data_IF_521723087160
#
_entry.id   IF_521723087160
#
_cell.length_a   1.000
_cell.length_b   1.000
_cell.length_c   1.000
_cell.angle_alpha   90.00
_cell.angle_beta   90.00
_cell.angle_gamma   90.00
#
_symmetry.space_group_name_H-M   'P 1'
#
loop_
_entity.id
_entity.type
_entity.pdbx_description
1 polymer ?
#
# COMPACT_ATOMS: atom_id res chain seq x y z
N UNK A 1 1.72 11.12 7.05
CA UNK A 1 0.42 11.13 7.95
C UNK A 1 -0.45 10.06 7.12
N UNK A 2 -0.97 9.10 7.95
CA UNK A 2 -1.85 8.47 7.36
C UNK A 2 -1.61 6.90 6.43
N UNK A 3 -2.61 5.82 5.45
CA UNK A 3 -1.90 4.77 5.34
C UNK A 3 -0.74 5.49 4.40
N UNK A 4 -0.71 6.69 3.72
CA UNK A 4 0.03 6.63 2.76
C UNK A 4 1.57 6.53 3.32
N UNK A 5 2.17 7.19 4.39
CA UNK A 5 3.10 7.36 5.08
C UNK A 5 3.50 5.97 5.69
N UNK A 6 2.69 4.48 5.34
CA UNK A 6 2.70 3.32 5.69
C UNK A 6 2.39 3.01 7.22
N UNK A 7 1.61 3.67 7.46
CA UNK A 7 0.72 3.22 9.37
C UNK A 7 -0.30 2.31 8.80
N UNK A 8 0.38 1.24 8.61
CA UNK A 8 -0.41 -0.41 8.58
C UNK A 8 0.11 -1.77 9.45
N UNK A 9 -0.43 -1.91 10.17
CA UNK A 9 -0.45 -3.57 10.92
C UNK A 9 -0.27 -4.35 9.64
N UNK A 10 0.86 -4.70 8.67
CA UNK A 10 0.22 -5.81 7.90
C UNK A 10 -0.05 -7.26 7.82
N UNK A 11 0.77 -7.71 9.21
CA UNK A 11 0.03 -9.04 10.35
C UNK A 11 -1.39 -8.87 10.18
N UNK A 12 -1.91 -7.58 10.70
CA UNK A 12 -3.47 -7.43 11.41
C UNK A 12 -4.80 -7.07 9.86
N UNK A 13 -4.24 -7.03 9.14
CA UNK A 13 -4.70 -6.09 7.67
C UNK A 13 -5.36 -4.95 7.97
N UNK A 14 -4.88 -4.35 8.87
CA UNK A 14 -5.84 -3.12 9.68
C UNK A 14 -4.48 -1.76 9.61
N UNK A 15 -5.04 -0.45 9.15
CA UNK A 15 -4.25 0.61 9.19
C UNK A 15 -5.14 1.68 9.76
N UNK A 16 -6.21 1.65 9.63
CA UNK A 16 -7.40 2.60 9.89
C UNK A 16 -6.97 3.21 11.52
N UNK A 17 -7.17 2.65 12.22
CA UNK A 17 -6.53 2.82 13.88
C UNK A 17 -5.76 3.57 13.78
N UNK A 18 -4.00 2.82 12.88
CA UNK A 18 -3.49 3.82 13.06
C UNK A 18 -3.22 5.16 12.58
N UNK A 19 -3.84 4.68 11.36
CA UNK A 19 -3.59 5.62 10.10
C UNK A 19 -4.59 7.40 10.99
N UNK A 20 -5.67 7.00 11.85
CA UNK A 20 -6.23 8.16 12.61
C UNK A 20 -5.18 8.86 13.12
N UNK A 21 -4.86 8.08 14.42
CA UNK A 21 -3.99 7.94 15.52
C UNK A 21 -3.03 9.01 15.00
N UNK A 22 -2.36 9.06 13.59
CA UNK A 22 -1.18 9.26 13.17
C UNK A 22 -1.43 10.79 12.65
N UNK A 23 -3.00 10.94 12.48
CA UNK A 23 -3.56 12.45 11.84
C UNK A 23 -3.70 13.15 13.28
N UNK A 24 -4.42 12.48 14.15
CA UNK A 24 -4.44 12.88 15.79
C UNK A 24 -3.10 13.79 16.32
N UNK A 25 -2.26 13.11 16.13
CA UNK A 25 -0.50 13.04 16.91
C UNK A 25 -0.22 14.52 15.94
N UNK A 26 -0.07 14.34 14.72
CA UNK A 26 0.05 15.88 13.59
C UNK A 26 -0.88 16.93 13.95
N UNK A 27 -2.15 16.71 14.07
CA UNK A 27 -2.77 17.85 14.68
C UNK A 27 -2.52 18.77 16.16
N UNK A 28 -2.67 17.77 16.67
CA UNK A 28 -2.36 18.12 18.41
C UNK A 28 -0.96 18.67 18.44
N UNK A 29 0.42 18.31 17.12
CA UNK A 29 2.01 18.72 17.31
C UNK A 29 1.88 20.36 16.74
N UNK A 30 0.93 20.55 15.94
CA UNK A 30 0.79 21.62 14.88
C UNK A 30 0.09 22.80 15.73
N UNK A 31 -0.91 22.53 16.39
CA UNK A 31 -1.85 23.41 17.42
C UNK A 31 -0.90 23.71 18.20
N UNK A 32 0.14 22.64 19.01
CA UNK A 32 1.22 23.39 19.97
C UNK A 32 2.05 24.21 19.27
N UNK A 33 2.45 23.61 18.43
CA UNK A 33 3.48 24.47 17.62
C UNK A 33 3.13 26.13 17.40
N UNK A 34 1.71 26.32 16.45
CA UNK A 34 1.20 27.85 16.36
C UNK A 34 0.81 28.21 17.67
N UNK A 35 0.14 27.80 18.67
CA UNK A 35 -0.33 28.44 19.91
C UNK A 35 0.52 28.79 20.37
N UNK A 36 1.78 27.77 20.94
CA UNK A 36 2.96 28.15 21.90
C UNK A 36 4.03 28.96 20.90
N UNK A 37 4.43 29.04 19.78
CA UNK A 37 5.65 29.44 19.08
C UNK A 37 6.66 28.53 18.92
N UNK A 38 6.30 27.31 19.08
CA UNK A 38 7.67 26.24 19.18
C UNK A 38 7.49 25.53 18.14
N UNK A 39 8.52 24.66 17.54
CA UNK A 39 9.04 23.79 16.54
C UNK A 39 7.66 22.72 16.81
N UNK A 40 7.28 21.76 15.86
CA UNK A 40 6.18 21.08 15.75
C UNK A 40 7.32 19.75 15.83
N UNK A 41 7.14 18.80 16.94
CA UNK A 41 7.51 17.31 17.65
C UNK A 41 6.90 16.10 17.05
N UNK A 42 5.91 16.27 16.01
CA UNK A 42 5.40 14.90 15.32
C UNK A 42 6.50 14.14 15.48
N UNK A 43 7.71 13.58 15.51
CA UNK A 43 8.36 12.56 15.08
C UNK A 43 8.62 12.30 16.76
N UNK A 44 9.09 12.68 17.76
CA UNK A 44 8.93 12.48 18.99
C UNK A 44 7.69 12.19 19.73
N UNK A 45 6.22 12.79 19.79
CA UNK A 45 5.21 12.29 19.60
C UNK A 45 4.13 10.68 18.85
N UNK A 46 4.71 10.51 17.76
CA UNK A 46 4.71 9.65 17.37
C UNK A 46 6.04 8.29 18.07
N UNK A 47 7.12 8.46 18.24
CA UNK A 47 7.86 7.40 19.13
C UNK A 47 7.39 7.05 20.15
N UNK A 48 7.05 8.16 21.22
CA UNK A 48 5.89 7.95 22.28
C UNK A 48 4.90 7.27 22.52
N UNK A 49 4.39 7.34 20.94
CA UNK A 49 3.42 6.67 21.30
C UNK A 49 2.86 5.18 21.20
N UNK A 50 1.35 4.66 21.42
CA UNK A 50 1.18 3.26 21.26
C UNK A 50 1.67 2.25 19.76
N UNK A 51 1.22 3.65 18.49
CA UNK A 51 1.12 3.50 16.47
C UNK A 51 2.86 3.05 16.85
N UNK A 52 3.90 3.67 17.30
CA UNK A 52 5.30 3.30 16.88
C UNK A 52 5.14 2.27 17.33
N UNK A 53 4.94 1.77 18.99
CA UNK A 53 5.08 0.14 19.76
C UNK A 53 4.92 -0.94 18.68
N UNK A 54 3.35 -0.82 18.27
CA UNK A 54 2.24 -1.83 17.46
C UNK A 54 3.48 -1.87 16.58
N UNK A 55 3.58 -0.65 15.62
CA UNK A 55 4.18 -1.26 14.46
C UNK A 55 5.98 -2.13 14.75
N UNK A 56 6.48 -1.11 15.38
CA UNK A 56 7.68 -1.77 15.54
C UNK A 56 7.73 -3.18 16.04
N UNK A 57 6.59 -3.53 16.34
CA UNK A 57 6.23 -5.24 17.38
C UNK A 57 6.29 -5.98 15.95
N UNK A 58 5.68 -5.75 14.70
CA UNK A 58 5.40 -6.43 13.70
C UNK A 58 6.47 -5.69 12.43
N UNK A 59 7.26 -5.00 12.44
CA UNK A 59 8.42 -4.82 10.91
C UNK A 59 8.94 -5.63 11.01
N UNK A 60 9.03 -6.86 11.13
CA UNK A 60 10.08 -8.23 10.66
C UNK A 60 9.37 -9.36 9.64
N UNK A 61 7.79 -9.19 9.84
CA UNK A 61 6.78 -10.24 10.06
C UNK A 61 7.00 -10.03 7.83
N UNK A 62 6.37 -8.66 7.74
CA UNK A 62 6.28 -8.93 6.09
C UNK A 62 8.02 -8.76 5.37
N UNK A 63 8.48 -8.56 5.66
CA UNK A 63 9.99 -8.96 4.85
C UNK A 63 10.65 -10.01 5.28
N UNK A 64 9.83 -10.88 6.14
CA UNK A 64 10.41 -12.30 6.24
C UNK A 64 9.69 -12.96 4.93
N UNK A 65 8.68 -12.83 4.66
CA UNK A 65 7.84 -13.80 3.21
C UNK A 65 8.46 -13.35 2.06
N UNK A 66 10.15 -12.50 1.73
CA UNK A 66 10.83 -12.62 1.13
C UNK A 66 11.38 -13.88 0.67
N UNK A 67 11.12 -14.54 1.95
CA UNK A 67 11.78 -16.25 1.74
C UNK A 67 11.07 -17.27 1.40
N UNK A 68 9.93 -16.73 0.65
CA UNK A 68 8.68 -17.43 0.34
C UNK A 68 7.57 -17.97 1.77
N UNK A 69 6.37 -18.69 1.57
CA UNK A 69 5.61 -19.62 2.44
C UNK A 69 6.14 -19.48 3.89
N UNK A 70 6.71 -20.40 3.61
CA UNK A 70 7.42 -21.37 4.59
C UNK A 70 8.17 -20.41 5.77
N UNK A 71 9.14 -20.16 5.05
CA UNK A 71 10.16 -18.99 5.43
C UNK A 71 9.89 -17.79 6.16
N UNK A 72 8.83 -16.97 5.74
CA UNK A 72 7.56 -16.49 5.74
C UNK A 72 6.98 -16.45 7.34
N UNK A 73 6.45 -17.65 7.52
CA UNK A 73 5.62 -18.49 8.38
C UNK A 73 6.93 -18.40 9.32
N UNK A 74 7.56 -19.29 9.16
CA UNK A 74 8.58 -19.39 10.49
C UNK A 74 9.42 -18.30 10.83
N UNK A 75 9.80 -17.57 10.20
CA UNK A 75 10.22 -16.38 10.21
C UNK A 75 8.92 -15.15 11.78
N UNK A 76 7.83 -15.22 11.17
CA UNK A 76 7.04 -14.78 12.12
C UNK A 76 6.69 -15.17 13.17
N UNK A 77 6.44 -16.28 13.63
CA UNK A 77 6.79 -17.28 14.65
C UNK A 77 7.93 -17.35 15.70
N UNK A 78 8.82 -17.16 14.54
CA UNK A 78 10.21 -16.80 15.64
C UNK A 78 10.40 -15.57 16.00
N UNK A 79 9.78 -14.21 15.51
CA UNK A 79 9.69 -13.22 16.07
C UNK A 79 8.33 -12.66 17.19
N UNK A 80 7.26 -13.27 16.63
CA UNK A 80 6.42 -13.22 17.28
C UNK A 80 6.30 -13.91 19.02
N UNK A 81 6.69 -15.37 18.95
CA UNK A 81 7.01 -15.84 20.26
C UNK A 81 7.89 -15.85 20.48
N UNK A 82 8.95 -16.07 20.08
CA UNK A 82 10.25 -15.97 21.02
C UNK A 82 11.14 -14.88 21.24
N UNK A 83 11.05 -13.17 20.44
CA UNK A 83 11.33 -12.28 20.33
C UNK A 83 10.47 -11.57 21.07
N UNK A 84 8.97 -12.00 21.03
CA UNK A 84 7.67 -11.37 21.12
C UNK A 84 7.71 -9.48 21.02
N UNK A 85 8.07 -9.76 19.25
CA UNK A 85 8.17 -8.30 17.99
C UNK A 85 9.66 -7.60 18.66
N UNK A 86 10.76 -8.26 19.61
CA UNK A 86 11.66 -6.81 19.71
C UNK A 86 12.73 -7.71 19.78
N UNK A 87 13.16 -8.57 18.28
CA UNK A 87 14.13 -8.73 18.18
C UNK A 87 15.33 -7.74 17.15
N UNK A 88 16.28 -7.69 17.86
CA UNK A 88 17.43 -7.00 17.71
C UNK A 88 17.88 -6.68 16.57
N UNK A 89 17.36 -7.09 15.63
CA UNK A 89 17.56 -6.70 13.89
C UNK A 89 15.89 -6.08 13.42
N UNK A 90 16.31 -5.58 12.15
CA UNK A 90 14.97 -4.89 11.40
C UNK A 90 15.26 -5.47 10.13
N UNK A 91 14.42 -6.50 9.64
CA UNK A 91 14.17 -7.34 8.11
C UNK A 91 13.76 -5.56 7.76
N UNK A 92 14.64 -5.60 6.18
CA UNK A 92 13.92 -4.76 5.24
C UNK A 92 13.84 -5.06 3.60
N UNK A 93 12.62 -4.70 2.96
CA UNK A 93 12.10 -5.23 1.73
C UNK A 93 13.86 -4.88 0.95
N UNK A 94 14.08 -5.52 -0.05
CA UNK A 94 15.01 -5.71 -0.77
C UNK A 94 15.12 -4.92 -2.20
N UNK A 95 13.56 -4.97 -2.90
CA UNK A 95 13.20 -3.93 -3.41
C UNK A 95 12.22 -3.48 -3.58
N UNK A 96 12.28 -1.81 -4.31
CA UNK A 96 11.31 -1.53 -4.19
C UNK A 96 9.71 -2.09 -5.23
N UNK A 97 9.00 -1.33 -4.73
CA UNK A 97 7.74 -2.83 -5.17
C UNK A 97 7.35 -2.50 -6.59
N UNK A 98 8.06 -1.08 -7.35
CA UNK A 98 8.11 -1.10 -9.09
C UNK A 98 8.83 -2.04 -9.78
N UNK A 99 10.04 -2.38 -8.87
CA UNK A 99 10.99 -3.46 -9.02
C UNK A 99 10.72 -5.00 -9.00
N UNK A 100 9.34 -5.41 -8.34
CA UNK A 100 9.17 -6.30 -8.71
C UNK A 100 7.92 -7.30 -9.75
N UNK A 101 7.72 -5.60 -10.55
CA UNK A 101 7.25 -6.39 -12.06
C UNK A 101 7.81 -7.14 -12.30
N UNK A 102 7.58 -8.07 -13.08
CA UNK A 102 8.05 -9.05 -14.16
C UNK A 102 7.68 -8.74 -15.63
N UNK A 103 8.60 -8.94 -16.25
CA UNK A 103 8.26 -8.51 -18.07
C UNK A 103 7.38 -9.30 -18.18
N UNK A 104 6.55 -9.22 -19.71
CA UNK A 104 5.61 -9.94 -20.18
C UNK A 104 6.00 -11.30 -20.69
N UNK A 105 7.37 -11.21 -21.22
CA UNK A 105 8.41 -12.38 -22.02
C UNK A 105 8.48 -13.34 -20.94
N UNK A 106 8.25 -13.38 -19.58
CA UNK A 106 8.33 -14.32 -18.95
C UNK A 106 7.14 -14.18 -17.62
N UNK A 107 6.60 -13.53 -17.51
CA UNK A 107 5.44 -13.51 -16.70
C UNK A 107 4.27 -14.46 -17.07
N UNK A 108 4.13 -15.54 -16.60
CA UNK A 108 2.88 -16.44 -16.44
C UNK A 108 1.53 -15.26 -16.80
N UNK A 109 0.60 -16.26 -17.84
CA UNK A 109 -0.85 -15.48 -17.66
C UNK A 109 -1.55 -16.28 -16.69
N UNK A 110 -1.96 -15.25 -15.90
CA UNK A 110 -3.45 -15.87 -14.98
C UNK A 110 -4.90 -15.47 -15.48
N UNK A 111 -5.17 -16.90 -14.85
CA UNK A 111 -6.44 -17.13 -15.76
C UNK A 111 -7.88 -16.96 -14.84
N UNK A 112 -8.07 -15.67 -14.54
CA UNK A 112 -9.09 -15.37 -13.98
C UNK A 112 -10.15 -16.48 -13.81
N UNK A 113 -11.44 -16.92 -12.97
CA UNK A 113 -12.97 -17.32 -13.28
C UNK A 113 -13.70 -16.15 -13.59
N UNK A 114 -14.45 -16.69 -14.43
CA UNK A 114 -15.49 -15.33 -14.82
C UNK A 114 -16.43 -15.50 -13.88
N UNK A 115 -16.82 -14.06 -13.97
CA UNK A 115 -18.06 -13.64 -13.07
C UNK A 115 -19.38 -14.14 -13.23
N UNK A 116 -20.09 -15.08 -12.46
CA UNK A 116 -21.06 -15.87 -12.53
C UNK A 116 -22.72 -14.95 -12.35
N UNK A 117 -22.29 -13.55 -12.24
CA UNK A 117 -23.52 -12.84 -12.26
C UNK A 117 -24.70 -12.34 -11.34
N UNK A 118 -24.03 -13.50 -10.15
CA UNK A 118 -25.18 -14.07 -9.07
C UNK A 118 -24.14 -13.17 -7.45
N UNK A 119 -23.09 -13.72 -7.38
CA UNK A 119 -22.25 -12.73 -6.60
C UNK A 119 -20.86 -12.05 -7.30
N UNK A 120 -20.88 -12.74 -8.13
CA UNK A 120 -19.72 -11.45 -8.60
C UNK A 120 -20.58 -11.01 -9.96
N UNK A 121 -19.76 -9.82 -10.29
CA UNK A 121 -20.30 -9.35 -11.16
C UNK A 121 -18.88 -8.98 -12.23
N UNK A 122 -19.14 -7.99 -13.63
CA UNK A 122 -18.47 -7.89 -14.58
C UNK A 122 -17.36 -6.47 -13.84
N UNK A 123 -17.07 -5.91 -14.62
CA UNK A 123 -16.16 -4.35 -13.68
C UNK A 123 -17.03 -3.68 -13.59
N UNK A 124 -17.32 -3.61 -15.08
CA UNK A 124 -18.45 -2.44 -15.18
C UNK A 124 -19.65 -2.09 -13.95
N UNK A 125 -20.22 -3.55 -14.17
CA UNK A 125 -21.50 -3.91 -13.22
C UNK A 125 -20.59 -3.22 -11.70
N UNK A 126 -19.61 -3.79 -11.47
CA UNK A 126 -19.49 -3.82 -9.67
C UNK A 126 -18.76 -2.34 -9.75
N UNK A 127 -18.22 -1.20 -10.41
CA UNK A 127 -18.46 -0.06 -10.38
C UNK A 127 -19.75 1.05 -10.08
N UNK A 128 -20.95 0.50 -11.04
CA UNK A 128 -21.71 1.01 -11.15
C UNK A 128 -22.25 0.68 -9.74
N UNK A 129 -22.54 -0.51 -9.31
CA UNK A 129 -23.18 -0.87 -7.80
C UNK A 129 -22.19 -0.47 -6.75
N UNK A 130 -21.10 0.10 -6.99
CA UNK A 130 -20.15 0.90 -5.85
C UNK A 130 -20.75 2.28 -5.65
N UNK A 131 -21.17 2.66 -6.50
CA UNK A 131 -22.01 3.92 -6.17
C UNK A 131 -20.62 5.07 -6.21
N UNK A 132 -19.60 4.66 -6.81
CA UNK A 132 -18.17 5.81 -6.67
C UNK A 132 -18.27 7.01 -7.74
N UNK A 133 -18.52 8.18 -7.28
CA UNK A 133 -18.57 9.20 -7.48
C UNK A 133 -17.81 10.09 -7.11
N UNK A 134 -17.41 10.58 -8.54
CA UNK A 134 -16.24 12.07 -8.72
C UNK A 134 -16.66 13.20 -9.19
N UNK A 135 -15.87 14.21 -9.00
CA UNK A 135 -16.68 15.92 -9.17
C UNK A 135 -15.96 15.96 -10.32
N UNK A 136 -16.66 15.83 -11.49
CA UNK A 136 -16.80 16.26 -13.25
C UNK A 136 -15.19 16.74 -13.48
N UNK A 137 -15.36 18.43 -12.89
CA UNK A 137 -14.43 19.08 -12.57
C UNK A 137 -12.94 18.97 -11.63
N UNK A 138 -12.63 17.97 -11.35
CA UNK A 138 -11.42 17.62 -10.19
C UNK A 138 -10.24 17.74 -11.13
N UNK A 139 -9.25 18.35 -11.02
CA UNK A 139 -8.19 18.26 -11.58
C UNK A 139 -7.39 16.69 -11.19
N UNK A 140 -6.45 16.56 -13.10
CA UNK A 140 -6.49 14.83 -12.36
C UNK A 140 -5.50 14.91 -11.39
N UNK A 141 -5.16 13.87 -10.60
CA UNK A 141 -3.94 14.28 -9.77
C UNK A 141 -3.31 12.92 -10.62
N UNK A 142 -3.49 12.12 -11.00
CA UNK A 142 -2.01 11.35 -11.72
C UNK A 142 -2.09 12.30 -12.92
N UNK A 143 0.07 12.37 -12.62
CA UNK A 143 0.27 13.25 -14.14
C UNK A 143 1.31 12.68 -14.70
N UNK A 144 1.21 12.03 -15.51
CA UNK A 144 2.30 11.39 -16.64
C UNK A 144 3.85 12.39 -16.57
N UNK A 145 4.56 12.02 -16.43
CA UNK A 145 6.05 12.38 -16.28
C UNK A 145 6.25 12.86 -17.87
N UNK A 146 5.77 11.89 -18.62
CA UNK A 146 5.83 11.67 -20.51
C UNK A 146 5.30 10.74 -21.01
N UNK A 147 4.94 11.31 -21.92
CA UNK A 147 3.04 10.76 -22.62
C UNK A 147 3.59 9.62 -22.80
N UNK A 148 4.97 9.34 -23.00
CA UNK A 148 5.32 8.21 -24.28
C UNK A 148 5.40 7.02 -23.55
N UNK A 149 5.39 6.88 -22.19
CA UNK A 149 5.85 6.08 -21.24
C UNK A 149 4.82 4.83 -21.35
N UNK A 150 3.54 4.95 -21.24
CA UNK A 150 2.72 3.74 -21.37
C UNK A 150 2.77 2.92 -22.59
N UNK A 151 3.01 3.65 -23.79
CA UNK A 151 3.11 2.79 -24.83
C UNK A 151 4.38 2.34 -25.46
N UNK A 152 5.69 3.05 -25.22
CA UNK A 152 6.62 2.79 -25.15
C UNK A 152 8.06 2.38 -24.24
N UNK A 153 6.74 2.23 -22.92
CA UNK A 153 7.75 1.42 -21.88
C UNK A 153 6.87 0.18 -21.55
N UNK A 154 5.33 1.13 -20.59
CA UNK A 154 4.57 -0.32 -20.33
C UNK A 154 3.91 -1.12 -20.91
N UNK A 155 3.38 -0.82 -22.18
CA UNK A 155 2.61 -1.77 -23.34
C UNK A 155 3.93 -2.62 -23.32
N UNK A 156 4.55 -2.04 -24.09
CA UNK A 156 6.46 -3.08 -24.41
C UNK A 156 6.85 -4.30 -24.09
N UNK A 157 6.75 -3.24 -22.60
CA UNK A 157 7.40 -4.78 -21.36
C UNK A 157 6.88 -5.18 -20.79
N UNK A 158 5.99 -4.54 -20.14
CA UNK A 158 5.02 -5.14 -19.65
C UNK A 158 3.17 -5.45 -19.42
N UNK A 159 3.07 -4.77 -20.84
CA UNK A 159 1.95 -5.29 -21.32
C UNK A 159 0.66 -4.40 -20.71
N UNK A 160 0.74 -3.20 -20.35
CA UNK A 160 0.46 -2.28 -19.57
C UNK A 160 -0.21 -2.41 -18.80
N UNK A 161 0.49 -2.89 -17.27
CA UNK A 161 -0.17 -3.21 -15.93
C UNK A 161 -1.15 -2.20 -15.71
N UNK A 162 -1.48 -1.17 -15.99
CA UNK A 162 -2.11 0.05 -15.58
C UNK A 162 -4.07 -0.78 -16.17
N UNK A 163 -4.18 -1.05 -16.93
CA UNK A 163 -5.21 -2.06 -17.51
C UNK A 163 -5.82 -2.49 -16.65
N UNK A 164 -4.44 -3.36 -15.85
CA UNK A 164 -4.97 -4.21 -14.86
C UNK A 164 -5.46 -3.98 -13.21
N UNK A 165 -4.31 -3.04 -13.17
CA UNK A 165 -4.65 -3.10 -11.54
C UNK A 165 -5.32 -1.91 -11.18
N UNK A 166 -6.29 -1.00 -12.73
CA UNK A 166 -7.09 -0.28 -11.84
C UNK A 166 -8.43 -1.00 -11.84
N UNK A 167 -8.99 -0.92 -10.45
CA UNK A 167 -10.34 -1.64 -10.58
C UNK A 167 -11.59 -0.84 -10.79
N UNK A 168 -11.06 0.57 -11.82
CA UNK A 168 -12.49 0.94 -12.35
C UNK A 168 -12.17 0.87 -14.12
N UNK A 169 -11.42 0.27 -14.14
CA UNK A 169 -10.67 0.30 -15.97
C UNK A 169 -10.90 1.49 -16.56
N UNK A 170 -10.27 2.40 -16.06
CA UNK A 170 -10.17 4.15 -16.40
C UNK A 170 -8.98 4.11 -17.47
N UNK A 171 -8.11 3.01 -17.40
CA UNK A 171 -6.94 3.25 -18.23
C UNK A 171 -7.34 1.83 -19.88
N UNK A 172 -7.20 2.20 -20.78
CA UNK A 172 -7.41 1.40 -21.62
C UNK A 172 -6.17 2.15 -22.96
N UNK A 173 -6.03 0.38 -23.52
CA UNK A 173 -5.12 0.85 -24.87
C UNK A 173 -5.59 1.21 -26.31
N UNK A 174 -6.14 2.07 -26.29
CA UNK A 174 -6.54 1.92 -28.10
C UNK A 174 -5.68 1.60 -29.03
N UNK A 175 -5.62 1.14 -30.17
CA UNK A 175 -5.07 0.77 -31.37
C UNK A 175 -5.83 0.92 -32.26
#
# INVERSE_FOLDING_TARGET
VGGAAGFLNVPKIKGIHTAMKSGMLAAEGIFEAITKNIPNDYEGRLKASWVYQELRKTRNIRPGFRWGLYGGLLNAAIDTYLFLGRAPWTLRHGKPDHKALQKKDIANEITYPKPDGAVTFDLLSSVHISNTNHGENQPCHLCLKDPKIPIEMNLKNYDAPEQRYCPAGVYEIVT
#
